data_IF_910387762596
#
_entry.id   IF_910387762596
#
_cell.length_a   1.000
_cell.length_b   1.000
_cell.length_c   1.000
_cell.angle_alpha   90.00
_cell.angle_beta   90.00
_cell.angle_gamma   90.00
#
_symmetry.space_group_name_H-M   'P 1'
#
loop_
_entity.id
_entity.type
_entity.pdbx_description
1 polymer ?
#
# COMPACT_ATOMS: atom_id res chain seq x y z
N UNK A 1 -7.55 2.02 9.54
CA UNK A 1 -7.10 1.06 7.87
C UNK A 1 -6.28 2.44 7.27
N UNK A 2 -5.42 1.57 6.68
CA UNK A 2 -4.80 2.91 6.07
C UNK A 2 -5.06 3.20 4.38
N UNK A 3 -4.85 4.74 3.74
CA UNK A 3 -4.98 5.29 2.44
C UNK A 3 -3.66 4.04 1.85
N UNK A 4 -4.49 4.42 0.39
CA UNK A 4 -3.70 3.98 -0.71
C UNK A 4 -2.76 4.14 -0.74
N UNK A 5 -2.69 4.93 -0.85
CA UNK A 5 -0.97 6.30 -0.78
C UNK A 5 -0.29 6.17 0.31
N UNK A 6 -0.66 5.37 2.08
CA UNK A 6 -0.15 5.20 2.46
C UNK A 6 0.77 4.08 2.43
N UNK A 7 -0.39 3.12 2.21
CA UNK A 7 0.13 1.72 1.27
C UNK A 7 1.38 1.38 0.81
N UNK A 8 0.99 2.08 -0.43
CA UNK A 8 2.11 2.52 -1.74
C UNK A 8 3.44 3.01 -1.09
N UNK A 9 3.66 4.50 -0.19
CA UNK A 9 4.42 4.94 -0.08
C UNK A 9 5.43 3.94 1.06
N UNK A 10 4.20 2.81 2.42
CA UNK A 10 5.42 1.98 3.08
C UNK A 10 5.86 0.67 2.38
N UNK A 11 5.34 0.39 1.21
CA UNK A 11 5.89 -0.50 -0.07
C UNK A 11 7.23 0.35 -1.07
N UNK A 12 7.46 1.35 -1.22
CA UNK A 12 8.11 1.87 -1.79
C UNK A 12 9.42 1.85 -0.88
N UNK A 13 8.89 2.14 0.55
CA UNK A 13 10.00 2.61 1.28
C UNK A 13 10.50 1.39 1.72
N UNK A 14 9.90 -0.11 2.07
CA UNK A 14 10.27 -1.39 1.67
C UNK A 14 11.05 -1.94 1.43
N UNK A 15 10.77 -1.21 -0.23
CA UNK A 15 11.82 -1.75 -1.69
C UNK A 15 13.22 -0.84 -0.93
N UNK A 16 12.82 0.47 -1.06
CA UNK A 16 14.36 1.30 -0.74
C UNK A 16 15.37 1.17 0.26
N UNK A 17 14.67 0.12 0.95
CA UNK A 17 15.54 0.15 2.37
C UNK A 17 16.00 -1.38 2.18
N UNK A 18 16.12 -2.19 0.85
CA UNK A 18 16.55 -3.70 0.56
C UNK A 18 15.55 -4.40 1.21
N UNK A 19 13.84 -4.29 1.61
CA UNK A 19 12.78 -5.18 2.18
C UNK A 19 13.47 -5.80 3.50
N UNK A 20 14.10 -4.39 4.43
CA UNK A 20 14.12 -4.34 5.13
C UNK A 20 12.44 -3.37 6.37
N UNK A 21 11.82 -4.65 6.88
CA UNK A 21 10.53 -4.36 7.73
C UNK A 21 10.95 -3.22 8.71
N UNK A 22 11.76 -3.35 9.01
CA UNK A 22 12.30 -2.56 11.06
C UNK A 22 12.39 -1.10 10.52
N UNK A 23 13.60 -0.91 9.10
CA UNK A 23 13.60 0.50 9.09
C UNK A 23 12.08 1.41 8.40
N UNK A 24 11.71 0.59 7.48
CA UNK A 24 10.22 0.93 7.11
C UNK A 24 8.95 1.33 8.23
N UNK A 25 9.10 0.90 9.05
CA UNK A 25 8.51 1.00 10.59
C UNK A 25 8.84 1.80 11.40
N UNK A 26 10.18 1.39 11.48
CA UNK A 26 10.63 2.92 12.35
C UNK A 26 10.56 4.53 11.61
N UNK A 27 10.60 4.25 10.52
CA UNK A 27 10.27 5.92 9.37
C UNK A 27 8.96 6.14 9.51
N UNK A 28 8.19 5.46 9.49
CA UNK A 28 6.51 6.17 9.02
C UNK A 28 5.84 5.34 10.65
N UNK A 29 6.35 4.39 11.53
CA UNK A 29 5.73 4.23 12.55
C UNK A 29 4.61 2.98 12.26
N UNK A 30 4.33 2.83 10.93
CA UNK A 30 3.37 1.73 10.81
C UNK A 30 4.02 1.42 9.28
N UNK A 31 3.30 0.15 8.41
CA UNK A 31 2.28 -0.44 8.92
C UNK A 31 2.89 -1.79 10.05
N UNK A 32 2.20 -2.91 9.99
CA UNK A 32 2.59 -3.89 10.97
C UNK A 32 3.36 -4.64 10.00
N UNK A 33 4.06 -5.45 9.99
CA UNK A 33 5.20 -6.27 9.74
C UNK A 33 4.08 -7.45 8.48
N UNK A 34 3.33 -7.36 9.20
CA UNK A 34 2.41 -8.90 8.31
C UNK A 34 1.38 -8.21 6.97
N UNK A 35 1.21 -6.51 7.74
CA UNK A 35 0.65 -5.88 6.54
C UNK A 35 1.52 -5.65 5.41
N UNK A 36 2.58 -4.61 5.77
CA UNK A 36 3.94 -4.55 4.66
C UNK A 36 4.19 -6.03 3.84
N UNK A 37 4.45 -7.17 4.10
CA UNK A 37 4.74 -8.14 3.69
C UNK A 37 3.64 -8.77 2.45
N UNK A 38 2.20 -8.32 3.16
CA UNK A 38 1.24 -8.92 2.20
C UNK A 38 0.87 -7.63 1.09
N UNK A 39 1.35 -6.45 1.53
CA UNK A 39 1.26 -5.43 0.43
C UNK A 39 2.36 -5.38 -0.44
N UNK A 40 3.11 -5.98 -0.13
CA UNK A 40 4.26 -6.21 -0.98
C UNK A 40 4.38 -7.26 -2.14
N UNK A 41 3.35 -8.49 -1.35
CA UNK A 41 3.27 -9.06 -2.55
C UNK A 41 2.42 -9.02 -3.31
N UNK A 42 1.55 -8.32 -2.92
CA UNK A 42 0.57 -7.92 -3.88
C UNK A 42 0.47 -7.03 -4.96
N UNK A 43 1.80 -6.04 -4.53
CA UNK A 43 2.24 -4.88 -5.33
C UNK A 43 3.33 -5.56 -6.61
N UNK A 44 3.59 -6.73 -6.17
CA UNK A 44 4.94 -7.56 -6.89
C UNK A 44 3.98 -8.56 -8.08
N UNK A 45 3.29 -9.18 -7.79
CA UNK A 45 2.48 -9.58 -8.26
C UNK A 45 1.48 -8.70 -9.23
N UNK A 46 0.79 -8.00 -8.72
CA UNK A 46 -0.09 -7.05 -10.00
C UNK A 46 0.54 -5.89 -10.26
N UNK A 47 1.70 -5.77 -10.21
CA UNK A 47 2.31 -3.87 -10.24
C UNK A 47 1.57 -3.00 -9.40
N UNK A 48 0.75 -3.28 -8.88
CA UNK A 48 -0.14 -2.47 -8.05
C UNK A 48 -0.89 -2.73 -6.59
N UNK A 49 -1.17 -1.94 -6.10
CA UNK A 49 -1.59 -2.48 -4.43
C UNK A 49 -3.45 -2.25 -4.51
N UNK A 50 -4.42 -3.24 -4.58
CA UNK A 50 -5.70 -2.78 -4.40
C UNK A 50 -6.04 -1.69 -3.21
N UNK A 51 -6.65 -1.04 -4.09
CA UNK A 51 -7.28 0.47 -3.40
C UNK A 51 -8.45 -0.25 -3.04
N UNK A 52 -9.03 -0.64 -1.76
CA UNK A 52 -10.13 -0.86 -1.13
C UNK A 52 -11.35 -0.23 -1.41
N UNK A 53 -10.33 1.11 -1.70
CA UNK A 53 -11.54 2.84 -1.85
C UNK A 53 -12.13 2.16 -3.73
N UNK A 54 -12.70 1.51 -3.99
CA UNK A 54 -13.09 1.33 -5.29
C UNK A 54 -14.30 1.95 -4.70
N UNK A 55 -14.46 3.44 -4.41
CA UNK A 55 -15.55 3.99 -4.46
C UNK A 55 -15.51 4.14 -6.05
N UNK A 56 -16.06 3.33 -6.69
CA UNK A 56 -16.89 3.85 -8.07
C UNK A 56 -17.14 5.10 -7.59
N UNK A 57 -16.87 6.37 -8.67
CA UNK A 57 -17.70 7.23 -8.94
C UNK A 57 -18.78 6.96 -9.41
N UNK A 58 -19.81 6.56 -9.01
CA UNK A 58 -21.59 6.97 -9.22
C UNK A 58 -21.51 8.16 -8.83
N UNK A 59 -20.83 8.57 -10.04
CA UNK A 59 -21.27 9.70 -10.38
C UNK A 59 -22.17 9.14 -12.08
N UNK A 60 -23.27 9.01 -11.90
CA UNK A 60 -23.91 8.59 -13.17
C UNK A 60 -23.79 9.47 -14.59
N UNK A 61 -23.37 8.80 -15.84
CA UNK A 61 -24.05 9.35 -16.57
C UNK A 61 -25.32 9.95 -16.66
N UNK A 62 -25.39 10.99 -16.26
CA UNK A 62 -27.10 11.60 -17.00
C UNK A 62 -26.50 12.67 -18.15
N UNK A 63 -27.50 12.37 -18.96
CA UNK A 63 -27.27 13.02 -20.49
C UNK A 63 -27.19 14.57 -20.34
#
# INVERSE_FOLDING_TARGET
MYSYEDRIKAVKLYIKYDLSVADTIRELGYPTRNALIKWYKEYKEKGDLHTDYEREPEFSREQ
#
